data_IF_463857672785
#
_entry.id   IF_463857672785
#
_cell.length_a   1.000
_cell.length_b   1.000
_cell.length_c   1.000
_cell.angle_alpha   90.00
_cell.angle_beta   90.00
_cell.angle_gamma   90.00
#
_symmetry.space_group_name_H-M   'P 1'
#
loop_
_entity.id
_entity.type
_entity.pdbx_description
1 polymer ?
#
# COMPACT_ATOMS: atom_id res chain seq x y z
N UNK A 1 -19.90 -3.29 -15.63
CA UNK A 1 -18.96 -2.43 -15.64
C UNK A 1 -19.49 -1.19 -14.82
N UNK A 2 -20.62 -1.26 -14.38
CA UNK A 2 -21.13 0.37 -13.94
C UNK A 2 -21.47 -0.05 -12.24
N UNK A 3 -21.26 -0.97 -11.67
CA UNK A 3 -21.73 -0.80 -10.32
C UNK A 3 -20.69 -0.68 -9.52
N UNK A 4 -19.11 -0.84 -9.75
CA UNK A 4 -18.58 -1.00 -8.49
C UNK A 4 -18.32 0.85 -8.45
N UNK A 5 -18.35 1.36 -9.57
CA UNK A 5 -18.15 2.95 -9.64
C UNK A 5 -19.24 3.51 -8.86
N UNK A 6 -20.44 3.21 -8.69
CA UNK A 6 -21.86 3.93 -7.81
C UNK A 6 -21.29 4.00 -6.13
N UNK A 7 -20.91 2.35 -5.81
CA UNK A 7 -20.33 1.90 -4.95
C UNK A 7 -19.30 2.56 -3.52
N UNK A 8 -18.57 2.86 -4.64
CA UNK A 8 -17.03 3.68 -4.41
C UNK A 8 -17.40 5.13 -3.87
N UNK A 9 -18.87 6.05 -5.12
CA UNK A 9 -19.39 7.24 -4.42
C UNK A 9 -19.65 7.26 -3.76
N UNK A 10 -20.62 6.20 -3.55
CA UNK A 10 -21.68 6.51 -2.42
C UNK A 10 -21.15 6.62 -0.78
N UNK A 11 -19.89 5.36 -0.82
CA UNK A 11 -19.12 5.13 0.16
C UNK A 11 -18.24 6.36 0.71
N UNK A 12 -17.94 7.30 -0.09
CA UNK A 12 -16.64 8.40 -0.03
C UNK A 12 -17.71 9.46 0.71
N UNK A 13 -19.09 9.96 0.11
CA UNK A 13 -19.78 10.82 1.04
C UNK A 13 -20.07 10.81 2.39
N UNK A 14 -19.64 9.81 3.17
CA UNK A 14 -20.04 8.96 4.19
C UNK A 14 -18.52 9.56 5.22
N UNK A 15 -17.30 9.74 4.93
CA UNK A 15 -16.44 10.20 4.83
C UNK A 15 -16.08 11.59 5.76
N UNK A 16 -15.53 11.73 7.06
CA UNK A 16 -15.22 13.05 7.21
C UNK A 16 -14.42 14.19 6.10
N UNK A 17 -14.90 15.01 5.69
CA UNK A 17 -14.36 16.12 4.51
C UNK A 17 -12.96 15.66 4.58
N UNK A 18 -12.13 16.22 5.49
CA UNK A 18 -10.80 16.27 5.01
C UNK A 18 -10.53 14.51 4.84
N UNK A 19 -11.00 13.64 4.81
CA UNK A 19 -10.82 12.16 4.38
C UNK A 19 -10.82 12.17 2.85
N UNK A 20 -12.31 12.92 2.54
CA UNK A 20 -12.44 13.31 0.95
C UNK A 20 -11.78 13.83 0.42
N UNK A 21 -11.52 15.08 0.92
CA UNK A 21 -10.32 16.12 0.30
C UNK A 21 -8.64 15.04 0.15
N UNK A 22 -8.79 14.65 0.72
CA UNK A 22 -7.04 13.52 0.64
C UNK A 22 -7.21 12.93 -0.23
N UNK A 23 -8.10 11.86 -0.33
CA UNK A 23 -8.14 10.90 -1.15
C UNK A 23 -8.75 11.38 -2.85
N UNK A 24 -9.34 12.49 -2.68
CA UNK A 24 -9.90 13.31 -4.14
C UNK A 24 -8.26 13.77 -4.92
N UNK A 25 -7.39 14.52 -3.67
CA UNK A 25 -5.81 14.70 -3.88
C UNK A 25 -5.02 13.85 -4.70
N UNK A 26 -4.90 12.47 -3.61
CA UNK A 26 -4.93 11.18 -3.93
C UNK A 26 -4.91 10.90 -5.47
N UNK A 27 -6.02 10.57 -5.58
CA UNK A 27 -6.88 10.35 -7.12
C UNK A 27 -6.19 10.78 -8.10
N UNK A 28 -6.38 12.47 -8.40
CA UNK A 28 -5.72 13.31 -9.12
C UNK A 28 -4.47 13.06 -9.56
N UNK A 29 -3.61 12.50 -8.58
CA UNK A 29 -2.77 12.38 -8.31
C UNK A 29 -2.18 11.11 -9.48
N UNK A 30 -2.78 10.25 -9.46
CA UNK A 30 -2.39 8.79 -10.04
C UNK A 30 -1.71 7.78 -9.16
N UNK A 31 -1.56 8.31 -7.86
CA UNK A 31 -1.20 7.09 -7.09
C UNK A 31 -1.84 5.94 -6.99
N UNK A 32 -1.40 4.67 -6.78
CA UNK A 32 -1.25 3.42 -6.70
C UNK A 32 -2.84 3.14 -6.31
N UNK A 33 -4.10 2.46 -6.58
CA UNK A 33 -5.33 2.57 -6.64
C UNK A 33 -5.66 2.47 -5.10
N UNK A 34 -6.47 3.39 -4.35
CA UNK A 34 -6.84 3.26 -3.08
C UNK A 34 -7.78 2.42 -3.07
N UNK A 35 -7.83 1.38 -2.42
CA UNK A 35 -9.25 0.75 -1.56
C UNK A 35 -9.55 1.43 -0.51
N UNK A 36 -10.63 1.84 -0.49
CA UNK A 36 -11.52 2.91 0.23
C UNK A 36 -11.70 2.18 2.02
N UNK A 37 -11.32 0.82 1.84
CA UNK A 37 -12.01 0.20 3.41
C UNK A 37 -10.58 0.31 4.19
N UNK A 38 -9.18 0.72 3.72
CA UNK A 38 -8.31 0.65 4.29
C UNK A 38 -8.45 2.12 5.40
N UNK A 39 -8.64 2.08 6.72
CA UNK A 39 -8.28 2.91 7.63
C UNK A 39 -8.35 4.13 7.69
N UNK A 40 -9.16 4.90 7.75
CA UNK A 40 -9.86 5.99 7.89
C UNK A 40 -9.07 6.60 8.91
N UNK A 41 -8.39 6.34 10.44
CA UNK A 41 -7.17 6.42 11.30
C UNK A 41 -6.75 7.06 11.01
N UNK A 42 -5.77 5.84 9.87
CA UNK A 42 -4.34 6.41 9.02
C UNK A 42 -3.91 8.06 8.57
N UNK A 43 -4.99 8.04 7.64
CA UNK A 43 -5.71 9.22 6.96
C UNK A 43 -5.86 10.61 7.70
N UNK A 44 -6.61 10.40 8.84
CA UNK A 44 -6.85 11.26 9.66
C UNK A 44 -5.72 11.72 10.78
N UNK A 45 -4.77 10.77 11.35
CA UNK A 45 -3.63 10.58 11.84
C UNK A 45 -2.33 11.63 11.23
N UNK A 46 -2.17 11.04 9.95
CA UNK A 46 -1.39 12.00 9.33
C UNK A 46 -1.69 13.17 8.96
N UNK A 47 -2.94 13.17 8.76
CA UNK A 47 -3.87 15.14 8.56
C UNK A 47 -3.06 15.80 9.68
N UNK A 48 -3.57 15.08 11.01
CA UNK A 48 -3.56 15.76 12.01
C UNK A 48 -1.93 16.72 12.67
N UNK A 49 -0.83 15.33 11.53
CA UNK A 49 0.16 15.54 12.28
C UNK A 49 1.20 16.29 11.70
N UNK A 50 0.89 16.40 10.17
CA UNK A 50 1.49 16.97 9.09
C UNK A 50 0.90 18.62 8.58
N UNK A 51 -0.75 18.33 8.74
CA UNK A 51 -1.79 19.39 7.87
C UNK A 51 -1.64 19.09 7.33
N UNK A 52 -2.49 20.17 6.46
CA UNK A 52 -3.38 19.28 4.90
C UNK A 52 -2.04 20.06 4.08
N UNK A 53 -1.70 21.04 4.65
CA UNK A 53 -0.70 21.97 2.66
C UNK A 53 0.88 21.09 2.95
N UNK A 54 1.29 20.26 3.97
CA UNK A 54 2.16 19.75 3.96
C UNK A 54 1.78 18.19 3.63
N UNK A 55 0.84 17.47 4.08
CA UNK A 55 0.45 16.25 3.05
C UNK A 55 0.29 16.37 1.31
N UNK A 56 -0.31 17.41 1.03
CA UNK A 56 -0.65 17.42 -0.05
C UNK A 56 0.52 17.83 -0.95
N UNK A 57 1.57 18.74 -0.70
CA UNK A 57 3.17 19.34 -1.05
C UNK A 57 3.72 17.48 -0.98
N UNK A 58 3.61 16.46 -0.26
CA UNK A 58 4.31 15.39 0.19
C UNK A 58 3.75 14.48 -0.81
N UNK A 59 2.31 14.54 -0.95
CA UNK A 59 1.66 13.28 -2.13
C UNK A 59 2.13 13.85 -3.41
N UNK A 60 2.17 15.30 -3.82
CA UNK A 60 2.42 15.50 -5.19
C UNK A 60 4.04 15.54 -5.06
N UNK A 61 4.79 15.47 -4.42
CA UNK A 61 6.42 14.95 -4.67
C UNK A 61 6.73 13.60 -4.70
N UNK A 62 5.99 13.26 -4.16
CA UNK A 62 5.18 11.78 -4.32
C UNK A 62 5.00 10.89 -5.40
N UNK A 63 4.09 11.69 -5.83
CA UNK A 63 3.23 11.12 -7.58
C UNK A 63 3.86 11.49 -8.66
N UNK A 64 5.78 12.33 -8.35
CA UNK A 64 6.78 12.10 -9.47
C UNK A 64 7.10 11.09 -9.49
N UNK A 65 7.71 10.57 -8.88
CA UNK A 65 8.51 8.93 -8.28
C UNK A 65 7.39 8.13 -9.66
N UNK A 66 8.12 7.13 -10.07
CA UNK A 66 7.99 6.56 -11.26
C UNK A 66 7.72 4.86 -10.08
N UNK A 67 8.72 4.93 -8.97
CA UNK A 67 8.79 3.50 -8.27
C UNK A 67 7.25 4.42 -7.59
N UNK A 68 7.11 5.16 -7.13
CA UNK A 68 5.71 5.23 -6.20
C UNK A 68 4.58 5.06 -6.69
N UNK A 69 4.18 5.10 -7.72
CA UNK A 69 3.11 4.69 -8.95
C UNK A 69 3.30 3.37 -8.90
N UNK A 70 4.36 2.77 -9.82
CA UNK A 70 3.82 1.58 -9.95
C UNK A 70 4.51 0.22 -8.76
N UNK A 71 5.29 0.68 -7.79
CA UNK A 71 5.46 -0.48 -6.99
C UNK A 71 5.49 0.14 -5.47
N UNK A 72 4.83 0.96 -5.10
CA UNK A 72 4.84 1.53 -3.44
C UNK A 72 3.09 1.25 -3.08
N UNK A 73 2.77 0.54 -2.01
CA UNK A 73 1.41 0.21 -1.19
C UNK A 73 1.26 1.94 -0.89
N UNK A 74 -0.14 1.67 -0.57
CA UNK A 74 -0.99 2.67 -0.04
C UNK A 74 -0.64 2.81 1.26
N UNK A 75 -0.50 1.64 2.20
CA UNK A 75 0.36 2.44 3.89
C UNK A 75 1.65 2.74 4.05
N UNK A 76 2.33 2.52 2.91
CA UNK A 76 3.59 2.91 2.86
C UNK A 76 3.94 4.29 2.06
N UNK A 77 2.68 4.76 1.40
CA UNK A 77 2.72 6.20 1.10
C UNK A 77 2.57 7.07 2.42
N UNK A 78 0.90 6.31 2.64
CA UNK A 78 0.69 7.33 4.20
C UNK A 78 1.59 6.76 5.27
N UNK A 79 3.05 6.40 5.09
CA UNK A 79 3.54 6.10 6.38
C UNK A 79 4.23 7.50 6.49
N UNK A 80 3.88 7.76 7.68
CA UNK A 80 4.55 9.35 8.00
C UNK A 80 5.97 9.68 7.65
N UNK A 81 6.79 8.73 7.99
CA UNK A 81 7.81 8.80 8.05
C UNK A 81 8.96 9.25 6.31
N UNK A 82 8.43 8.48 5.65
CA UNK A 82 7.76 8.36 3.80
C UNK A 82 7.44 9.77 3.57
N UNK A 83 6.23 10.73 4.28
CA UNK A 83 5.75 11.83 3.59
C UNK A 83 7.16 12.43 4.11
N UNK A 84 7.63 12.35 5.34
CA UNK A 84 8.62 13.65 5.92
C UNK A 84 9.35 13.15 5.05
N UNK A 85 10.21 12.00 4.46
CA UNK A 85 11.14 12.27 3.66
C UNK A 85 10.85 12.67 2.23
N UNK A 86 9.86 12.58 1.98
CA UNK A 86 9.55 13.79 0.30
C UNK A 86 9.55 14.87 0.94
N UNK A 87 9.23 15.38 1.83
CA UNK A 87 9.00 16.98 1.94
C UNK A 87 10.65 17.40 2.12
N UNK A 88 11.22 16.35 2.58
CA UNK A 88 12.98 17.07 2.84
C UNK A 88 13.62 16.76 1.77
N UNK A 89 13.26 16.67 0.25
CA UNK A 89 13.92 16.67 -0.63
C UNK A 89 15.15 15.55 -0.97
N UNK A 90 15.08 15.02 0.28
CA UNK A 90 15.93 12.85 -0.07
C UNK A 90 15.10 12.20 -0.89
N UNK A 91 13.95 12.36 -1.29
CA UNK A 91 13.47 11.89 -2.06
C UNK A 91 13.59 11.33 -3.15
N UNK A 92 14.64 10.38 -3.29
CA UNK A 92 15.10 9.95 -4.81
C UNK A 92 14.27 8.57 -5.79
N UNK A 93 13.76 8.98 -6.58
CA UNK A 93 13.52 8.21 -7.53
C UNK A 93 14.77 7.32 -7.81
N UNK A 94 14.56 6.10 -7.32
CA UNK A 94 15.68 4.92 -7.83
C UNK A 94 15.78 5.72 -9.57
N UNK A 95 17.33 6.19 -9.92
CA UNK A 95 17.41 6.57 -10.94
C UNK A 95 17.12 5.57 -11.90
N UNK A 96 16.90 5.49 -12.83
CA UNK A 96 16.73 4.16 -13.88
C UNK A 96 17.85 4.05 -14.61
N UNK A 97 18.55 3.48 -13.97
CA UNK A 97 19.91 2.81 -14.66
C UNK A 97 19.69 2.51 -15.78
N UNK A 98 19.76 3.77 -17.17
CA UNK A 98 19.46 2.99 -18.31
C UNK A 98 20.16 2.17 -18.63
N UNK A 99 18.74 1.43 -19.43
CA UNK A 99 18.78 0.40 -20.58
C UNK A 99 18.87 -0.87 -19.64
N UNK A 100 18.06 -1.63 -18.83
CA UNK A 100 17.92 -2.90 -18.27
C UNK A 100 16.53 -3.38 -18.98
N UNK A 101 16.23 -3.87 -19.98
CA UNK A 101 15.06 -4.82 -20.51
C UNK A 101 14.23 -4.20 -19.76
N UNK A 102 13.31 -4.05 -19.98
CA UNK A 102 11.72 -4.34 -19.65
C UNK A 102 11.30 -6.12 -19.31
N UNK A 103 11.66 -6.54 -17.94
CA UNK A 103 11.60 -7.98 -17.85
C UNK A 103 9.69 -7.79 -17.37
N UNK A 104 8.82 -8.66 -18.70
CA UNK A 104 7.80 -8.61 -18.03
C UNK A 104 7.51 -9.02 -16.49
N UNK A 105 6.58 -7.98 -15.73
CA UNK A 105 6.35 -7.68 -14.23
C UNK A 105 6.08 -9.22 -14.05
N UNK A 106 6.83 -10.06 -12.85
CA UNK A 106 6.75 -10.71 -13.02
C UNK A 106 5.76 -11.75 -11.98
N UNK A 107 4.84 -12.15 -12.03
CA UNK A 107 3.43 -12.44 -12.10
C UNK A 107 4.32 -13.20 -10.66
N UNK A 108 3.83 -13.00 -9.57
CA UNK A 108 3.70 -13.97 -8.43
C UNK A 108 3.37 -15.17 -8.07
N UNK A 109 4.04 -16.32 -8.72
CA UNK A 109 3.73 -17.60 -8.66
C UNK A 109 4.18 -17.87 -6.88
N UNK A 110 2.47 -18.43 -7.00
CA UNK A 110 2.58 -19.23 -5.13
C UNK A 110 3.68 -19.98 -4.94
N UNK A 111 4.42 -20.15 -3.89
CA UNK A 111 5.22 -21.13 -4.24
C UNK A 111 4.19 -22.38 -3.35
N UNK A 112 4.60 -23.41 -4.11
CA UNK A 112 3.87 -24.58 -3.58
C UNK A 112 4.96 -25.45 -2.56
N UNK A 113 4.30 -25.04 -1.34
CA UNK A 113 4.98 -25.97 0.30
C UNK A 113 4.67 -27.62 0.09
N UNK A 114 5.72 -27.91 0.09
CA UNK A 114 5.59 -29.31 0.54
C UNK A 114 4.99 -29.48 1.79
N UNK A 115 4.05 -30.27 2.01
CA UNK A 115 3.72 -30.48 3.09
C UNK A 115 4.23 -31.56 4.41
N UNK A 116 5.32 -31.11 4.74
CA UNK A 116 6.42 -31.81 6.08
C UNK A 116 5.67 -31.49 7.23
N UNK A 117 4.58 -30.71 7.29
CA UNK A 117 4.12 -30.12 8.47
C UNK A 117 3.58 -31.42 9.26
N UNK A 118 2.33 -32.33 8.32
CA UNK A 118 2.01 -33.47 8.34
C UNK A 118 2.45 -34.76 8.84
N UNK A 119 3.90 -35.03 8.29
CA UNK A 119 5.06 -35.68 8.56
C UNK A 119 5.18 -35.92 10.07
N UNK A 120 5.79 -34.28 10.77
CA UNK A 120 5.95 -34.64 11.91
C UNK A 120 5.16 -34.31 13.25
N UNK A 121 4.05 -33.88 12.51
CA UNK A 121 2.67 -34.04 13.48
C UNK A 121 2.42 -35.77 13.61
N UNK A 122 2.15 -36.28 12.27
CA UNK A 122 1.95 -38.03 12.77
C UNK A 122 3.23 -38.72 13.52
N UNK A 123 4.35 -38.39 12.91
CA UNK A 123 5.57 -38.93 14.12
C UNK A 123 5.59 -38.46 15.42
N UNK A 124 5.04 -37.08 15.50
CA UNK A 124 4.74 -36.45 17.17
C UNK A 124 3.82 -37.58 18.02
N UNK A 125 2.53 -37.31 17.86
CA UNK A 125 1.28 -38.04 18.10
C UNK A 125 1.69 -39.64 18.21
N UNK A 126 2.37 -40.28 17.51
CA UNK A 126 2.82 -41.53 17.21
C UNK A 126 3.46 -42.17 18.27
N UNK A 127 4.76 -40.70 18.65
CA UNK A 127 5.67 -40.92 20.46
C UNK A 127 5.07 -40.78 21.34
N UNK A 128 4.04 -39.94 20.88
CA UNK A 128 2.97 -39.59 22.97
C UNK A 128 2.43 -41.29 22.77
N UNK A 129 2.04 -41.71 21.65
CA UNK A 129 0.70 -42.53 22.05
C UNK A 129 1.48 -44.22 21.86
N UNK A 130 3.09 -43.90 22.70
CA UNK A 130 4.03 -45.47 22.43
C UNK A 130 4.74 -44.74 23.92
N UNK A 131 4.97 -43.92 25.03
CA UNK A 131 5.40 -43.27 26.16
C UNK A 131 3.65 -43.37 27.26
N UNK A 132 2.67 -43.59 27.06
CA UNK A 132 1.32 -43.95 27.75
C UNK A 132 1.05 -45.13 27.58
#
# INVERSE_FOLDING_TARGET
MSDNLKQEKEKLSDAPMEIQDILKKYKELELPEYNYRSDNYVLLGVWRELGAVKLFEALTLMSKSEFVKNNMSINSIFKIENLKKALNRNFKDKEKKSNEKKEPKKKFVRPVYEDSTGNFIKELLNKIAKEG
#
